data_IF_083916738442
#
_entry.id   IF_083916738442
#
_cell.length_a   1.000
_cell.length_b   1.000
_cell.length_c   1.000
_cell.angle_alpha   90.00
_cell.angle_beta   90.00
_cell.angle_gamma   90.00
#
_symmetry.space_group_name_H-M   'P 1'
#
loop_
_entity.id
_entity.type
_entity.pdbx_description
1 polymer ?
#
# COMPACT_ATOMS: atom_id res chain seq x y z
N UNK A 1 22.85 -15.27 -0.67
CA UNK A 1 21.49 -14.50 -0.09
C UNK A 1 20.99 -13.47 1.43
N UNK A 2 22.39 -13.82 2.39
CA UNK A 2 22.63 -13.32 3.29
C UNK A 2 23.09 -11.66 3.27
N UNK A 3 23.61 -10.93 2.46
CA UNK A 3 23.67 -9.81 2.03
C UNK A 3 22.42 -8.96 1.62
N UNK A 4 21.68 -9.39 0.81
CA UNK A 4 20.72 -8.52 0.43
C UNK A 4 19.63 -8.16 1.71
N UNK A 5 19.37 -9.48 2.39
CA UNK A 5 18.72 -9.38 3.61
C UNK A 5 18.91 -8.23 4.62
N UNK A 6 20.41 -7.86 4.91
CA UNK A 6 20.75 -7.20 5.63
C UNK A 6 20.98 -5.89 5.56
N UNK A 7 21.03 -5.63 3.56
CA UNK A 7 20.75 -3.95 3.35
C UNK A 7 18.85 -3.65 2.98
N UNK A 8 18.22 -4.64 2.87
CA UNK A 8 16.52 -5.06 2.81
C UNK A 8 16.13 -4.09 4.36
N UNK A 9 16.87 -4.85 5.53
CA UNK A 9 17.11 -4.63 7.03
C UNK A 9 17.41 -3.27 7.25
N UNK A 10 18.77 -2.70 7.00
CA UNK A 10 19.20 -1.58 7.04
C UNK A 10 18.37 -0.61 6.36
N UNK A 11 17.71 -0.74 5.45
CA UNK A 11 16.88 0.33 4.54
C UNK A 11 15.49 0.53 5.06
N UNK A 12 14.64 -0.38 6.04
CA UNK A 12 13.85 -0.34 6.35
C UNK A 12 14.09 0.17 7.76
N UNK A 13 14.98 0.07 8.42
CA UNK A 13 15.51 0.86 9.94
C UNK A 13 15.79 2.28 9.65
N UNK A 14 16.09 2.40 8.10
CA UNK A 14 16.47 4.05 8.35
C UNK A 14 15.53 4.79 8.03
N UNK A 15 14.90 4.43 7.27
CA UNK A 15 13.74 4.86 6.75
C UNK A 15 12.24 4.55 7.53
N UNK A 16 12.07 3.64 8.88
CA UNK A 16 11.13 3.99 9.59
C UNK A 16 10.18 2.84 8.49
N UNK A 17 10.25 1.91 7.90
CA UNK A 17 9.47 2.15 6.75
C UNK A 17 8.30 0.71 7.55
N UNK A 18 8.58 0.13 8.41
CA UNK A 18 8.04 -1.08 9.13
C UNK A 18 6.69 -0.25 9.75
N UNK A 19 7.24 0.76 10.43
CA UNK A 19 5.66 1.47 11.56
C UNK A 19 4.63 2.44 10.38
N UNK A 20 5.31 2.47 9.39
CA UNK A 20 3.99 3.14 7.91
C UNK A 20 3.53 1.93 7.49
N UNK A 21 4.72 0.97 7.03
CA UNK A 21 3.41 -0.53 6.84
C UNK A 21 2.86 -1.27 7.55
N UNK A 22 2.38 -0.95 9.00
CA UNK A 22 1.88 -1.45 9.72
C UNK A 22 0.34 -0.56 9.78
N UNK A 23 0.72 0.92 9.50
CA UNK A 23 -0.35 1.95 9.91
C UNK A 23 -1.29 2.18 8.15
N UNK A 24 -0.23 2.02 7.56
CA UNK A 24 -1.15 1.39 6.10
C UNK A 24 -1.90 0.05 5.83
N UNK A 25 -1.27 -0.84 6.35
CA UNK A 25 -2.02 -2.24 6.14
C UNK A 25 -3.34 -2.24 6.88
N UNK A 26 -3.43 -1.52 8.20
CA UNK A 26 -4.38 -1.47 9.22
C UNK A 26 -5.73 -0.64 8.28
N UNK A 27 -5.34 0.35 7.85
CA UNK A 27 -6.07 1.35 7.30
C UNK A 27 -7.27 0.65 6.28
N UNK A 28 -5.69 0.18 5.24
CA UNK A 28 -6.45 -0.39 3.92
C UNK A 28 -7.47 -1.67 4.01
N UNK A 29 -6.84 -2.86 5.17
CA UNK A 29 -7.61 -3.54 5.48
C UNK A 29 -9.37 -3.47 6.14
N UNK A 30 -8.94 -2.90 6.58
CA UNK A 30 -10.32 -2.06 7.19
C UNK A 30 -11.42 -1.83 5.83
N UNK A 31 -10.41 -0.45 5.06
CA UNK A 31 -11.28 -0.16 4.03
C UNK A 31 -11.51 -1.07 2.70
N UNK A 32 -10.61 -2.05 2.58
CA UNK A 32 -11.16 -3.69 2.20
C UNK A 32 -12.41 -4.31 2.58
N UNK A 33 -12.52 -4.23 3.48
CA UNK A 33 -13.35 -4.85 4.33
C UNK A 33 -15.22 -3.40 4.53
N UNK A 34 -15.08 -2.87 4.44
CA UNK A 34 -15.82 -2.14 4.32
C UNK A 34 -16.48 -1.76 2.92
N UNK A 35 -15.60 -1.54 1.42
CA UNK A 35 -16.04 -1.16 0.03
C UNK A 35 -16.39 -2.63 0.08
N UNK A 36 -16.01 -3.64 0.67
CA UNK A 36 -16.51 -5.02 0.42
C UNK A 36 -17.77 -5.64 0.49
N UNK A 37 -18.17 -5.28 1.74
CA UNK A 37 -19.79 -4.91 2.56
C UNK A 37 -20.38 -4.42 1.60
N UNK A 38 -19.88 -2.95 1.36
CA UNK A 38 -20.90 -2.01 0.59
C UNK A 38 -21.15 -2.91 -0.64
N UNK A 39 -20.15 -3.25 -1.56
CA UNK A 39 -20.56 -4.25 -2.92
C UNK A 39 -21.47 -5.31 -2.77
N UNK A 40 -21.31 -6.14 -1.33
CA UNK A 40 -22.17 -7.28 -1.25
C UNK A 40 -23.64 -6.34 -1.28
N UNK A 41 -23.65 -5.86 -0.02
CA UNK A 41 -24.92 -5.42 0.33
C UNK A 41 -25.56 -4.63 -0.99
N UNK A 42 -24.76 -3.89 -2.44
CA UNK A 42 -25.25 -2.61 -2.91
C UNK A 42 -25.96 -4.42 -3.97
N UNK A 43 -25.29 -5.61 -4.37
CA UNK A 43 -25.93 -6.86 -4.79
C UNK A 43 -26.88 -7.05 -4.30
N UNK A 44 -26.95 -7.35 -2.70
CA UNK A 44 -28.25 -7.83 -2.14
C UNK A 44 -29.58 -7.15 -2.82
N UNK A 45 -29.26 -5.30 -2.44
CA UNK A 45 -30.24 -5.15 -2.35
C UNK A 45 -30.90 -5.04 -3.76
N UNK A 46 -30.22 -4.73 -5.02
CA UNK A 46 -29.95 -5.57 -6.76
C UNK A 46 -31.07 -6.35 -6.72
N UNK A 47 -30.85 -7.14 -5.82
CA UNK A 47 -31.96 -8.79 -5.86
C UNK A 47 -30.31 -9.67 -6.81
N UNK A 48 -29.79 -9.47 -6.62
CA UNK A 48 -28.10 -10.21 -7.09
C UNK A 48 -27.70 -11.15 -6.05
N UNK A 49 -28.28 -12.13 -5.79
CA UNK A 49 -27.99 -13.28 -5.07
C UNK A 49 -27.21 -14.40 -5.75
N UNK A 50 -26.68 -14.37 -6.83
CA UNK A 50 -26.03 -15.16 -7.33
C UNK A 50 -24.56 -15.64 -7.08
N UNK A 51 -24.28 -16.95 -6.25
CA UNK A 51 -22.74 -16.58 -5.86
C UNK A 51 -21.79 -16.48 -6.27
N UNK A 52 -21.95 -16.35 -8.12
CA UNK A 52 -20.66 -16.73 -8.98
C UNK A 52 -20.47 -15.14 -9.36
N UNK A 53 -21.63 -14.27 -9.20
CA UNK A 53 -21.87 -12.95 -9.57
C UNK A 53 -21.16 -12.49 -8.07
N UNK A 54 -21.31 -12.81 -7.28
CA UNK A 54 -21.05 -12.30 -6.28
C UNK A 54 -19.23 -12.44 -5.82
N UNK A 55 -18.34 -13.66 -5.96
CA UNK A 55 -17.74 -13.91 -6.05
C UNK A 55 -16.80 -12.71 -7.37
N UNK A 56 -17.64 -12.74 -8.66
CA UNK A 56 -16.48 -11.84 -9.73
C UNK A 56 -16.87 -10.54 -9.47
N UNK A 57 -17.99 -9.74 -8.38
CA UNK A 57 -17.76 -8.90 -8.00
C UNK A 57 -16.60 -8.46 -6.80
N UNK A 58 -16.84 -9.30 -6.04
CA UNK A 58 -15.61 -9.34 -4.94
C UNK A 58 -13.95 -9.33 -5.75
N UNK A 59 -13.34 -10.00 -7.18
CA UNK A 59 -12.38 -10.04 -7.37
C UNK A 59 -12.03 -8.77 -8.23
N UNK A 60 -13.32 -8.70 -8.51
CA UNK A 60 -13.16 -6.86 -9.40
C UNK A 60 -12.99 -6.07 -8.82
N UNK A 61 -13.61 -5.95 -7.34
CA UNK A 61 -13.12 -4.57 -5.91
C UNK A 61 -11.77 -5.16 -5.77
N UNK A 62 -11.35 -6.37 -5.81
CA UNK A 62 -9.87 -6.46 -5.00
C UNK A 62 -9.22 -5.72 -5.75
N UNK A 63 -9.30 -6.06 -7.74
CA UNK A 63 -8.18 -5.68 -7.98
C UNK A 63 -8.04 -3.59 -8.36
N UNK A 64 -9.48 -3.19 -8.10
CA UNK A 64 -10.02 -1.91 -7.94
C UNK A 64 -8.80 -1.49 -7.10
N UNK A 65 -8.91 -1.91 -5.62
CA UNK A 65 -8.44 -1.90 -4.48
C UNK A 65 -7.17 -1.80 -4.55
N UNK A 66 -6.33 -2.75 -5.07
CA UNK A 66 -5.19 -3.47 -5.62
C UNK A 66 -4.59 -2.23 -5.93
N UNK A 67 -5.05 -1.78 -7.34
CA UNK A 67 -4.73 -0.59 -8.06
C UNK A 67 -4.55 0.52 -7.68
N UNK A 68 -5.94 0.83 -6.70
CA UNK A 68 -5.88 2.39 -6.58
C UNK A 68 -5.35 2.30 -5.00
N UNK A 69 -4.85 2.04 -3.81
CA UNK A 69 -3.97 1.38 -3.43
C UNK A 69 -2.48 1.72 -3.96
N UNK A 70 -1.42 0.70 -4.39
CA UNK A 70 -0.54 1.13 -5.04
C UNK A 70 -0.50 2.27 -5.61
N UNK A 71 -0.96 3.00 -6.38
CA UNK A 71 -0.60 4.30 -6.92
C UNK A 71 -1.02 5.35 -6.26
N UNK A 72 -1.73 5.31 -5.47
CA UNK A 72 -2.23 6.77 -4.40
C UNK A 72 -1.29 6.56 -3.78
N UNK A 73 -0.53 5.70 -2.90
CA UNK A 73 0.21 5.61 -1.75
C UNK A 73 1.56 5.73 -2.63
N UNK A 74 2.29 4.70 -3.65
CA UNK A 74 3.16 5.73 -4.37
C UNK A 74 3.58 6.95 -4.75
N UNK A 75 2.61 7.48 -5.08
CA UNK A 75 2.94 9.04 -5.58
C UNK A 75 2.78 9.75 -4.24
N UNK A 76 1.83 9.21 -3.45
CA UNK A 76 2.01 9.94 -2.03
C UNK A 76 2.99 10.70 -1.16
N UNK A 77 3.64 9.13 -1.10
CA UNK A 77 4.77 8.62 -0.37
C UNK A 77 6.11 8.83 -0.83
N UNK A 78 6.01 8.99 -2.38
CA UNK A 78 7.17 9.48 -3.21
C UNK A 78 6.87 11.04 -3.29
N UNK A 79 6.04 11.79 -3.23
CA UNK A 79 5.84 13.02 -2.94
C UNK A 79 6.51 13.41 -1.51
N UNK A 80 5.85 13.52 -0.40
CA UNK A 80 6.86 13.52 1.24
C UNK A 80 8.00 12.95 1.09
N UNK A 81 8.59 11.85 0.78
CA UNK A 81 10.24 11.72 0.33
C UNK A 81 11.01 12.61 -0.11
N UNK A 82 10.44 13.46 -1.68
CA UNK A 82 10.67 13.90 -1.92
C UNK A 82 11.49 15.59 -1.00
N UNK A 83 10.10 15.66 -0.34
CA UNK A 83 9.81 16.98 0.57
C UNK A 83 10.76 17.14 1.10
N UNK A 84 11.44 16.01 2.39
CA UNK A 84 11.90 15.73 3.23
C UNK A 84 13.51 15.65 2.88
N UNK A 85 13.70 14.99 2.01
CA UNK A 85 14.67 15.25 1.26
C UNK A 85 15.29 16.80 1.08
N UNK A 86 14.65 17.15 0.04
CA UNK A 86 14.83 19.26 -0.01
C UNK A 86 15.03 19.66 1.29
N UNK A 87 14.08 19.43 1.93
CA UNK A 87 14.47 20.17 3.62
C UNK A 87 15.81 19.56 3.94
N UNK A 88 15.98 18.56 4.05
CA UNK A 88 17.29 18.00 4.41
C UNK A 88 18.66 18.87 3.65
N UNK A 89 18.44 18.83 2.56
CA UNK A 89 19.24 19.46 1.64
C UNK A 89 18.98 21.19 1.84
N UNK A 90 18.26 21.94 2.06
CA UNK A 90 17.94 22.96 2.54
C UNK A 90 19.00 23.57 4.06
N UNK A 91 18.79 22.28 4.59
CA UNK A 91 19.68 22.64 6.22
C UNK A 91 21.11 22.26 5.93
N UNK A 92 21.43 21.13 5.31
CA UNK A 92 22.91 20.77 4.91
C UNK A 92 23.52 21.98 4.25
N UNK A 93 23.19 22.78 3.33
CA UNK A 93 23.46 23.98 2.13
C UNK A 93 24.29 22.37 1.18
N UNK A 94 23.72 21.09 1.02
CA UNK A 94 24.33 20.20 0.09
C UNK A 94 23.33 19.47 -0.88
N UNK A 95 23.47 18.87 -1.50
CA UNK A 95 22.34 18.11 -2.75
C UNK A 95 22.89 16.73 -1.91
N UNK A 96 21.57 16.08 -1.19
CA UNK A 96 21.86 14.62 -1.03
C UNK A 96 20.90 13.92 -2.50
N UNK A 97 21.24 14.29 -3.86
CA UNK A 97 20.70 13.65 -4.92
C UNK A 97 22.05 12.32 -4.83
N UNK A 98 21.75 11.20 -5.55
CA UNK A 98 22.32 9.98 -5.18
C UNK A 98 22.73 9.77 -4.10
N UNK A 99 22.42 9.63 -2.94
CA UNK A 99 22.80 9.50 -1.63
C UNK A 99 22.33 7.93 -1.57
N UNK A 100 23.21 7.09 -0.65
CA UNK A 100 22.17 6.48 -0.07
C UNK A 100 20.67 6.74 0.63
N UNK A 101 20.88 7.57 1.10
CA UNK A 101 19.24 7.87 1.62
C UNK A 101 18.38 8.45 0.89
N UNK A 102 18.65 8.63 -0.47
CA UNK A 102 17.70 8.78 -1.27
C UNK A 102 17.09 7.77 -2.25
N UNK A 103 17.79 6.34 -2.29
CA UNK A 103 17.54 4.96 -2.55
C UNK A 103 17.08 4.23 -1.15
N UNK A 104 17.38 4.65 -0.38
CA UNK A 104 16.18 3.75 0.78
C UNK A 104 14.96 4.43 1.11
N UNK A 105 14.55 5.61 0.63
CA UNK A 105 13.64 6.51 0.55
C UNK A 105 12.61 6.15 -0.27
N UNK A 106 13.33 5.89 -1.89
CA UNK A 106 12.54 5.26 -3.02
C UNK A 106 12.14 4.00 -2.90
N UNK A 107 13.04 2.92 -2.34
CA UNK A 107 12.50 1.80 -1.73
C UNK A 107 11.50 1.21 -0.65
N UNK A 108 11.79 2.42 0.42
CA UNK A 108 10.35 2.43 0.93
C UNK A 108 9.45 2.75 0.24
N UNK A 109 8.96 3.36 -0.40
CA UNK A 109 7.91 4.10 -1.12
C UNK A 109 7.24 2.92 -1.95
N UNK A 110 8.32 2.23 -2.25
CA UNK A 110 7.42 1.18 -3.01
C UNK A 110 7.30 -0.47 -2.45
N UNK A 111 8.09 -0.66 -1.14
CA UNK A 111 7.29 -1.44 0.08
C UNK A 111 5.93 -1.18 0.84
N UNK A 112 6.34 0.39 0.89
CA UNK A 112 4.61 0.73 1.67
C UNK A 112 3.91 0.77 0.65
N UNK A 113 3.79 1.26 -0.46
CA UNK A 113 2.82 0.50 -1.45
C UNK A 113 2.47 -0.42 -2.05
N UNK A 114 2.79 -1.44 -2.02
CA UNK A 114 2.84 -3.23 -2.15
C UNK A 114 2.29 -3.27 -0.70
N UNK A 115 2.61 -3.26 0.23
CA UNK A 115 1.29 -3.52 1.68
C UNK A 115 0.03 -2.41 1.98
N UNK A 116 0.24 -0.96 1.00
CA UNK A 116 -1.16 -0.60 1.01
C UNK A 116 -2.24 -1.35 -0.17
N UNK A 117 -1.36 -1.95 -1.46
CA UNK A 117 -1.94 -2.24 -2.22
C UNK A 117 -2.74 -4.32 -1.93
N UNK A 118 -1.71 -4.56 -1.34
CA UNK A 118 -2.19 -5.85 -0.85
C UNK A 118 -2.78 -6.37 0.41
N UNK A 119 -3.08 -5.19 1.18
CA UNK A 119 -3.84 -5.32 2.39
C UNK A 119 -5.24 -5.16 1.83
N UNK A 120 -5.96 -4.48 1.64
CA UNK A 120 -7.36 -4.34 0.96
C UNK A 120 -7.73 -5.89 0.08
N UNK A 121 -6.96 -5.77 -0.74
CA UNK A 121 -7.37 -7.13 -1.68
C UNK A 121 -7.58 -8.08 -0.82
N UNK A 122 -6.16 -8.80 -0.55
CA UNK A 122 -6.41 -9.80 0.53
C UNK A 122 -7.78 -10.04 1.74
N UNK A 123 -8.25 -8.95 2.02
CA UNK A 123 -9.51 -8.66 2.72
C UNK A 123 -10.81 -8.86 2.33
N UNK A 124 -10.88 -8.28 0.53
CA UNK A 124 -11.91 -8.55 0.17
C UNK A 124 -11.88 -9.42 -0.91
N UNK A 125 -10.60 -10.70 -0.63
CA UNK A 125 -10.87 -11.73 -1.31
C UNK A 125 -11.33 -12.82 -0.34
N UNK A 126 -11.03 -12.44 0.96
CA UNK A 126 -11.34 -13.50 2.04
C UNK A 126 -12.93 -13.65 2.35
N UNK A 127 -13.18 -12.14 2.30
CA UNK A 127 -14.64 -11.47 2.37
C UNK A 127 -15.79 -12.32 1.34
N UNK A 128 -15.28 -12.53 0.45
CA UNK A 128 -15.47 -13.35 -0.41
C UNK A 128 -15.80 -14.55 -0.61
N UNK A 129 -14.82 -15.15 -0.23
CA UNK A 129 -14.89 -16.75 -0.28
C UNK A 129 -16.00 -17.64 1.13
N UNK A 130 -16.70 -18.27 0.31
CA UNK A 130 -17.84 -18.55 1.28
C UNK A 130 -18.13 -19.31 2.05
#
# INVERSE_FOLDING_TARGET
MGSILKRIKQYMEISNTLKIARRYFVINAFDGAVTMLGAIMGAYISGIDTPRVLINIGFSVSIALATSGFVGSFLSEMAERRGEIRNLEKYLFRKLDNTIVADAHNFASVIVALVDALSPAVIAIIATMP
#
